data_IF_824862653693
#
_entry.id   IF_824862653693
#
_cell.length_a   1.000
_cell.length_b   1.000
_cell.length_c   1.000
_cell.angle_alpha   90.00
_cell.angle_beta   90.00
_cell.angle_gamma   90.00
#
_symmetry.space_group_name_H-M   'P 1'
#
loop_
_entity.id
_entity.type
_entity.pdbx_description
1 polymer ?
#
# COMPACT_ATOMS: atom_id res chain seq x y z
N UNK A 1 -11.24 21.73 19.56
CA UNK A 1 -11.12 22.13 20.45
C UNK A 1 -12.66 22.10 21.48
N UNK A 2 -13.01 21.99 22.39
CA UNK A 2 -13.98 22.67 22.88
C UNK A 2 -13.90 24.56 23.41
N UNK A 3 -14.63 24.87 23.43
CA UNK A 3 -14.50 26.50 23.61
C UNK A 3 -14.07 26.70 24.60
N UNK A 4 -12.99 27.48 24.94
CA UNK A 4 -12.37 28.12 26.41
C UNK A 4 -11.16 26.58 26.87
N UNK A 5 -10.88 26.00 26.11
CA UNK A 5 -9.74 24.69 25.90
C UNK A 5 -8.36 25.34 25.30
N UNK A 6 -8.07 26.72 24.93
CA UNK A 6 -7.39 26.77 23.81
C UNK A 6 -5.95 26.90 24.78
N UNK A 7 -5.60 27.67 26.10
CA UNK A 7 -4.66 27.78 26.81
C UNK A 7 -4.02 26.04 27.49
N UNK A 8 -5.33 25.36 27.14
CA UNK A 8 -4.88 23.52 27.68
C UNK A 8 -4.24 23.10 26.36
N UNK A 9 -4.71 23.45 25.81
CA UNK A 9 -4.12 22.55 24.07
C UNK A 9 -2.88 23.73 23.92
N UNK A 10 -2.33 24.69 23.97
CA UNK A 10 -1.62 25.30 23.83
C UNK A 10 -0.24 24.81 24.87
N UNK A 11 -0.68 24.40 25.84
CA UNK A 11 0.45 23.97 27.15
C UNK A 11 0.79 22.56 26.52
N UNK A 12 -0.21 21.92 25.97
CA UNK A 12 0.70 20.54 24.87
C UNK A 12 1.28 20.90 24.30
N UNK A 13 0.81 21.57 23.26
CA UNK A 13 2.29 22.30 22.40
C UNK A 13 3.28 22.56 22.59
N UNK A 14 3.25 23.53 23.87
CA UNK A 14 4.53 23.82 23.94
C UNK A 14 5.41 23.20 24.70
N UNK A 15 4.92 21.99 25.44
CA UNK A 15 5.42 20.59 25.92
C UNK A 15 6.57 19.90 24.98
N UNK A 16 5.87 19.66 23.95
CA UNK A 16 6.36 19.53 22.92
C UNK A 16 7.07 20.00 21.69
N UNK A 17 7.67 21.64 22.17
CA UNK A 17 7.81 22.75 21.06
C UNK A 17 7.66 22.67 19.71
N UNK A 18 5.85 22.60 19.41
CA UNK A 18 5.31 22.63 18.35
C UNK A 18 4.76 23.96 18.37
N UNK A 19 4.36 24.34 17.30
CA UNK A 19 3.64 25.62 16.99
C UNK A 19 1.71 24.97 17.45
N UNK A 20 1.35 26.21 17.71
CA UNK A 20 0.18 26.03 17.60
C UNK A 20 -0.88 27.76 17.24
N UNK A 21 -1.86 27.34 16.73
CA UNK A 21 -2.46 28.94 16.17
C UNK A 21 -4.07 28.76 16.64
N UNK A 22 -4.69 29.38 16.56
CA UNK A 22 -6.29 28.85 16.51
C UNK A 22 -6.56 29.61 15.15
N UNK A 23 -6.86 28.95 14.12
CA UNK A 23 -7.57 28.79 12.51
C UNK A 23 -8.24 29.76 12.07
N UNK A 24 -9.49 29.07 13.69
CA UNK A 24 -10.87 29.24 12.88
C UNK A 24 -12.03 28.86 14.49
N UNK A 25 -12.88 29.00 14.19
CA UNK A 25 -14.42 28.33 14.56
C UNK A 25 -15.42 27.15 13.62
N UNK A 26 -16.17 26.80 14.45
CA UNK A 26 -17.01 26.03 13.54
C UNK A 26 -18.37 26.71 13.87
N UNK A 27 -19.05 27.22 12.48
CA UNK A 27 -20.13 27.89 12.53
C UNK A 27 -21.32 27.06 12.25
N UNK A 28 -22.98 27.30 12.16
CA UNK A 28 -23.91 26.72 11.78
C UNK A 28 -24.30 27.46 10.48
N UNK A 29 -23.32 28.09 9.71
CA UNK A 29 -23.66 29.28 8.51
C UNK A 29 -23.79 28.38 7.12
N UNK A 30 -23.22 26.78 7.71
CA UNK A 30 -23.51 25.99 6.16
C UNK A 30 -22.55 25.98 4.71
N UNK A 31 -21.29 27.74 5.36
CA UNK A 31 -20.52 27.91 4.72
C UNK A 31 -19.05 28.04 5.42
N UNK A 32 -18.08 27.87 4.03
CA UNK A 32 -16.56 27.45 4.45
C UNK A 32 -16.53 29.32 3.99
N UNK A 33 -15.65 30.14 5.56
CA UNK A 33 -15.84 31.25 5.42
C UNK A 33 -14.26 31.66 5.56
N UNK A 34 -13.32 31.74 4.49
CA UNK A 34 -12.13 32.26 5.05
C UNK A 34 -11.91 33.53 5.06
N UNK A 35 -10.89 34.39 5.94
CA UNK A 35 -10.82 35.77 6.13
C UNK A 35 -9.09 35.71 6.22
N UNK A 36 -8.58 37.01 5.37
CA UNK A 36 -7.34 37.15 5.04
C UNK A 36 -6.82 38.50 6.27
N UNK A 37 -6.15 39.13 6.88
CA UNK A 37 -6.36 40.03 7.70
C UNK A 37 -7.51 41.43 7.83
N UNK A 38 -8.65 39.77 8.03
CA UNK A 38 -9.61 40.44 8.71
C UNK A 38 -10.68 40.96 7.56
N UNK A 39 -10.61 40.65 6.48
CA UNK A 39 -11.01 41.04 5.26
C UNK A 39 -11.75 39.52 4.74
N UNK A 40 -12.90 39.30 4.42
CA UNK A 40 -13.40 37.84 4.12
C UNK A 40 -12.99 37.40 2.45
N UNK A 41 -12.39 36.76 1.97
CA UNK A 41 -11.32 36.32 1.35
C UNK A 41 -12.15 35.49 0.11
N UNK A 42 -13.17 34.65 1.00
CA UNK A 42 -13.81 33.61 0.04
C UNK A 42 -15.00 33.26 1.22
N UNK A 43 -16.60 32.88 0.67
CA UNK A 43 -17.47 32.15 1.29
C UNK A 43 -17.92 31.45 0.53
N UNK A 44 -17.86 30.01 0.68
CA UNK A 44 -18.00 28.92 -0.11
C UNK A 44 -19.07 27.99 0.38
N UNK A 45 -20.34 27.60 -0.01
CA UNK A 45 -21.26 26.75 0.63
C UNK A 45 -21.14 25.05 0.55
N UNK A 46 -20.83 24.57 1.66
CA UNK A 46 -20.13 23.63 1.85
C UNK A 46 -20.61 22.29 1.26
N UNK A 47 -21.62 22.22 0.63
CA UNK A 47 -22.73 21.69 -0.21
C UNK A 47 -21.96 21.61 -1.57
N UNK A 48 -21.39 22.67 -1.39
CA UNK A 48 -20.71 22.61 -3.42
C UNK A 48 -19.14 21.62 -3.11
N UNK A 49 -18.39 21.72 -2.22
CA UNK A 49 -17.50 21.06 -2.10
C UNK A 49 -17.86 19.69 -1.67
N UNK A 50 -18.53 19.55 -0.99
CA UNK A 50 -18.91 18.05 -0.97
C UNK A 50 -19.94 16.79 -1.43
N UNK A 51 -20.90 17.75 -1.88
CA UNK A 51 -22.43 16.92 -2.63
C UNK A 51 -22.23 17.16 -4.00
N UNK A 52 -21.73 18.62 -4.61
CA UNK A 52 -21.31 18.79 -5.76
C UNK A 52 -20.34 18.54 -6.63
N UNK A 53 -19.03 17.70 -5.95
CA UNK A 53 -18.11 17.02 -6.38
C UNK A 53 -18.77 16.50 -7.59
N UNK A 54 -17.99 16.26 -8.52
CA UNK A 54 -18.42 15.07 -9.82
C UNK A 54 -17.85 13.94 -9.39
N UNK A 55 -18.65 13.21 -9.58
CA UNK A 55 -18.72 11.32 -9.58
C UNK A 55 -18.37 10.61 -10.55
N UNK A 56 -17.14 10.62 -11.02
CA UNK A 56 -16.71 10.30 -12.13
C UNK A 56 -17.22 8.16 -12.59
N UNK A 57 -17.85 8.19 -13.51
CA UNK A 57 -18.24 6.56 -13.97
C UNK A 57 -17.18 6.27 -15.27
N UNK A 58 -16.06 6.33 -15.09
CA UNK A 58 -14.96 5.92 -16.24
C UNK A 58 -15.39 4.96 -16.30
N UNK A 59 -14.97 4.83 -18.32
CA UNK A 59 -15.26 3.87 -18.88
C UNK A 59 -14.21 3.09 -18.95
N UNK A 60 -14.41 1.78 -18.70
CA UNK A 60 -13.34 0.21 -18.83
C UNK A 60 -12.70 -0.34 -20.06
N UNK A 61 -12.34 -0.96 -20.73
CA UNK A 61 -11.86 -1.85 -21.50
C UNK A 61 -11.38 -3.39 -20.82
N UNK A 62 -11.72 -4.64 -20.78
CA UNK A 62 -11.18 -5.76 -20.76
C UNK A 62 -9.58 -5.63 -20.85
N UNK A 63 -8.89 -6.16 -19.78
CA UNK A 63 -7.62 -5.63 -20.24
C UNK A 63 -6.80 -6.46 -21.33
N UNK A 64 -6.12 -5.98 -22.37
CA UNK A 64 -5.38 -6.79 -23.12
C UNK A 64 -3.95 -7.80 -22.42
N UNK A 65 -4.68 -9.05 -22.61
CA UNK A 65 -3.04 -9.80 -21.77
C UNK A 65 -1.87 -9.65 -22.74
N UNK A 66 -0.82 -10.06 -22.45
CA UNK A 66 0.35 -10.25 -23.17
C UNK A 66 0.53 -11.04 -24.31
N UNK A 67 1.07 -11.21 -25.52
CA UNK A 67 1.13 -12.70 -26.00
C UNK A 67 1.84 -13.46 -25.56
N UNK A 68 1.84 -14.94 -24.94
CA UNK A 68 2.30 -15.57 -24.41
C UNK A 68 3.69 -16.47 -25.55
N UNK A 69 5.11 -15.87 -24.89
CA UNK A 69 5.87 -16.25 -25.30
C UNK A 69 5.82 -18.03 -25.26
N UNK A 70 6.38 -18.50 -26.39
CA UNK A 70 6.62 -20.09 -26.34
C UNK A 70 7.96 -20.42 -26.47
N UNK A 71 8.60 -20.71 -25.06
CA UNK A 71 9.61 -21.24 -25.13
C UNK A 71 9.88 -22.30 -26.19
N UNK A 72 10.99 -22.69 -26.72
CA UNK A 72 10.91 -23.63 -27.48
C UNK A 72 11.72 -24.64 -26.66
N UNK A 73 11.72 -26.01 -26.56
CA UNK A 73 11.88 -27.22 -25.58
C UNK A 73 13.34 -27.10 -26.01
N UNK A 74 13.81 -27.33 -26.77
CA UNK A 74 15.24 -27.56 -27.47
C UNK A 74 15.91 -26.30 -26.75
N UNK A 75 15.45 -25.27 -26.44
CA UNK A 75 16.51 -23.92 -26.14
C UNK A 75 16.51 -24.70 -24.73
N UNK A 76 15.73 -24.88 -23.59
CA UNK A 76 16.00 -25.49 -22.69
C UNK A 76 16.88 -26.72 -22.41
N UNK A 77 16.73 -27.58 -23.00
CA UNK A 77 17.63 -28.86 -23.16
C UNK A 77 18.67 -28.54 -23.19
N UNK A 78 19.58 -27.53 -23.87
CA UNK A 78 21.00 -26.78 -24.10
C UNK A 78 21.34 -25.84 -22.81
N UNK A 79 20.73 -25.90 -21.80
CA UNK A 79 21.28 -25.07 -20.58
C UNK A 79 21.71 -26.10 -19.67
N UNK A 80 22.86 -25.63 -19.16
CA UNK A 80 23.56 -26.23 -18.24
C UNK A 80 23.17 -25.80 -16.80
N UNK A 81 22.60 -26.83 -16.02
CA UNK A 81 21.64 -26.16 -14.74
C UNK A 81 22.64 -24.96 -13.65
N UNK A 82 23.79 -25.29 -13.88
CA UNK A 82 24.83 -24.66 -13.02
C UNK A 82 25.31 -22.85 -13.51
N UNK A 83 25.04 -23.12 -15.11
CA UNK A 83 24.45 -21.67 -15.86
C UNK A 83 23.56 -20.69 -15.54
N UNK A 84 22.55 -21.46 -15.29
CA UNK A 84 21.44 -21.04 -15.57
C UNK A 84 21.24 -20.45 -13.82
N UNK A 85 21.92 -21.01 -12.86
CA UNK A 85 22.08 -21.05 -10.97
C UNK A 85 22.65 -19.94 -10.78
N UNK A 86 23.42 -19.56 -11.52
CA UNK A 86 24.76 -19.08 -11.41
C UNK A 86 24.22 -17.27 -12.23
N UNK A 87 23.23 -17.41 -13.36
CA UNK A 87 22.73 -16.13 -14.10
C UNK A 87 21.51 -15.59 -13.21
N UNK A 88 20.79 -16.35 -12.59
CA UNK A 88 19.42 -16.03 -11.92
C UNK A 88 20.23 -15.38 -10.46
N UNK A 89 21.20 -16.21 -9.80
CA UNK A 89 21.84 -15.54 -8.58
C UNK A 89 22.02 -14.12 -8.37
N UNK A 90 23.26 -13.97 -9.78
CA UNK A 90 23.67 -12.63 -9.88
C UNK A 90 22.45 -12.17 -10.70
N UNK A 91 21.24 -12.04 -10.77
CA UNK A 91 20.25 -10.75 -11.18
C UNK A 91 20.16 -9.93 -10.38
N UNK A 92 20.26 -8.67 -10.63
CA UNK A 92 19.55 -7.75 -10.07
C UNK A 92 18.33 -7.67 -9.14
N UNK A 93 17.32 -8.69 -9.47
CA UNK A 93 16.40 -8.64 -9.00
C UNK A 93 15.79 -9.75 -7.76
N UNK A 94 17.00 -11.25 -8.27
CA UNK A 94 17.30 -12.10 -7.01
C UNK A 94 18.40 -11.63 -6.03
N UNK A 95 19.33 -10.78 -6.20
CA UNK A 95 20.45 -10.52 -5.21
C UNK A 95 20.04 -10.26 -4.21
N UNK A 96 20.53 -10.10 -3.13
CA UNK A 96 20.52 -9.83 -1.52
C UNK A 96 20.50 -7.91 -1.63
N UNK A 97 19.21 -7.68 -1.06
CA UNK A 97 19.05 -5.79 -0.77
C UNK A 97 19.24 -5.46 0.63
N UNK A 98 19.79 -6.23 0.97
CA UNK A 98 20.37 -6.07 2.56
C UNK A 98 21.02 -4.16 2.98
N UNK A 99 21.63 -4.21 1.50
CA UNK A 99 22.27 -2.43 1.69
C UNK A 99 21.42 -1.70 1.82
N UNK A 100 19.56 -2.22 1.29
CA UNK A 100 18.92 -1.23 1.29
C UNK A 100 18.03 -0.73 2.78
N UNK A 101 17.95 -2.11 3.43
CA UNK A 101 17.34 -2.00 4.83
C UNK A 101 18.15 -1.37 5.85
N UNK A 102 19.97 -2.20 5.33
CA UNK A 102 20.66 -1.63 6.75
C UNK A 102 21.03 -0.19 6.57
N UNK A 103 20.37 0.76 5.56
CA UNK A 103 20.11 2.35 5.96
C UNK A 103 19.39 2.74 7.02
N UNK A 104 18.88 1.66 7.33
CA UNK A 104 17.69 2.24 8.52
C UNK A 104 17.85 1.33 10.14
N UNK A 105 17.54 1.99 11.38
CA UNK A 105 17.24 1.26 12.69
C UNK A 105 16.21 0.80 12.46
N UNK A 106 16.25 -0.51 12.49
CA UNK A 106 15.61 -1.70 12.86
C UNK A 106 15.08 -2.18 13.98
N UNK A 107 16.33 -1.56 14.85
CA UNK A 107 16.40 -2.70 16.43
C UNK A 107 15.95 -1.31 16.99
N UNK A 108 15.25 -0.22 16.85
CA UNK A 108 14.41 0.79 17.78
C UNK A 108 13.76 -0.06 18.84
N UNK A 109 14.29 0.55 19.89
CA UNK A 109 13.27 0.49 21.41
C UNK A 109 13.52 -1.02 21.58
N UNK A 110 14.13 -1.67 20.96
CA UNK A 110 14.83 -3.09 21.33
C UNK A 110 13.44 -4.06 20.97
N UNK A 111 12.64 -3.74 19.85
CA UNK A 111 11.47 -4.71 20.07
C UNK A 111 11.65 -6.00 18.63
N UNK A 112 12.57 -5.68 17.88
CA UNK A 112 12.76 -6.40 16.27
C UNK A 112 12.37 -7.66 17.22
N UNK A 113 11.86 -8.56 16.57
CA UNK A 113 12.14 -10.27 16.70
C UNK A 113 12.50 -10.92 15.65
N UNK A 114 12.06 -10.53 14.45
CA UNK A 114 12.78 -10.47 13.22
C UNK A 114 13.06 -9.49 12.12
N UNK A 115 14.32 -9.62 12.34
CA UNK A 115 14.74 -8.39 11.25
C UNK A 115 14.85 -8.48 9.86
N UNK A 116 14.56 -7.17 8.83
CA UNK A 116 14.23 -7.53 7.55
C UNK A 116 14.98 -8.21 7.29
N UNK A 117 14.65 -8.66 5.79
CA UNK A 117 15.02 -10.08 4.80
C UNK A 117 14.61 -10.95 5.21
N UNK A 118 14.09 -11.44 5.83
CA UNK A 118 13.40 -12.34 5.56
C UNK A 118 11.59 -12.27 5.34
N UNK A 119 10.31 -13.23 4.97
CA UNK A 119 9.18 -12.91 4.74
C UNK A 119 8.60 -11.96 5.07
N UNK A 120 8.60 -11.60 5.96
CA UNK A 120 7.65 -10.75 7.31
C UNK A 120 8.62 -10.29 8.33
N UNK A 121 8.78 -8.64 8.86
CA UNK A 121 9.41 -8.32 9.73
C UNK A 121 8.54 -8.62 10.80
N UNK A 122 8.92 -8.82 12.09
CA UNK A 122 7.74 -9.33 13.33
C UNK A 122 8.74 -8.18 15.02
N UNK A 123 7.77 -7.08 15.28
CA UNK A 123 8.06 -6.86 16.17
C UNK A 123 6.97 -7.20 17.54
N UNK A 124 7.75 -6.89 18.47
CA UNK A 124 6.95 -7.51 20.03
C UNK A 124 6.17 -6.43 20.41
N UNK A 125 5.11 -6.69 21.05
CA UNK A 125 4.06 -5.70 21.99
C UNK A 125 4.41 -5.76 23.84
N UNK A 126 5.12 -4.64 23.98
CA UNK A 126 5.55 -4.54 25.14
C UNK A 126 4.18 -5.12 26.22
N UNK A 127 4.74 -5.41 27.22
CA UNK A 127 3.84 -5.95 28.41
C UNK A 127 2.81 -7.05 28.25
N UNK A 128 3.31 -7.98 26.97
CA UNK A 128 2.69 -8.93 26.19
C UNK A 128 3.14 -9.92 26.25
N UNK A 129 3.06 -11.25 25.72
CA UNK A 129 3.64 -12.39 24.72
C UNK A 129 3.55 -12.21 23.08
N UNK A 130 2.69 -10.97 22.77
CA UNK A 130 2.41 -10.93 21.73
C UNK A 130 3.29 -10.69 20.80
N UNK A 131 3.04 -10.13 19.62
CA UNK A 131 3.73 -9.63 18.68
C UNK A 131 3.71 -9.43 17.36
N UNK A 132 3.33 -8.35 16.46
CA UNK A 132 2.74 -7.91 15.35
C UNK A 132 3.78 -8.24 13.78
N UNK A 133 3.21 -8.93 13.13
CA UNK A 133 4.18 -9.29 12.07
C UNK A 133 3.98 -8.44 10.56
N UNK A 134 4.34 -7.88 9.70
CA UNK A 134 3.96 -6.91 8.53
C UNK A 134 4.90 -7.58 7.43
N UNK A 135 4.14 -8.02 6.31
CA UNK A 135 4.46 -7.90 5.32
C UNK A 135 4.47 -6.76 4.38
N UNK A 136 5.07 -6.45 3.31
CA UNK A 136 4.82 -5.57 2.42
C UNK A 136 5.27 -6.61 0.38
N UNK A 137 4.07 -6.72 -0.51
CA UNK A 137 4.43 -7.23 -1.22
C UNK A 137 3.77 -6.59 -2.86
N UNK A 138 4.27 -6.45 -3.67
CA UNK A 138 4.11 -6.63 -5.12
C UNK A 138 4.84 -6.82 -6.14
N UNK A 139 3.84 -7.37 -7.40
CA UNK A 139 4.52 -7.70 -8.49
C UNK A 139 3.75 -7.29 -9.88
N UNK A 140 3.78 -6.00 -10.51
CA UNK A 140 3.74 -5.44 -11.37
C UNK A 140 3.61 -5.59 -12.70
N UNK A 141 4.82 -7.14 -12.69
CA UNK A 141 4.56 -7.62 -13.81
C UNK A 141 3.82 -8.89 -14.03
N UNK A 142 3.32 -9.45 -12.82
CA UNK A 142 1.96 -10.36 -12.87
C UNK A 142 1.34 -9.69 -13.16
N UNK A 143 0.91 -8.74 -12.34
CA UNK A 143 -0.74 -7.72 -12.57
C UNK A 143 -0.67 -7.42 -14.15
N UNK A 144 0.43 -6.95 -14.45
CA UNK A 144 0.29 -6.58 -16.22
C UNK A 144 0.03 -8.19 -16.98
N UNK A 145 0.81 -8.87 -16.85
CA UNK A 145 0.57 -10.17 -17.76
C UNK A 145 -0.90 -10.73 -17.46
N UNK A 146 -1.55 -10.53 -16.16
CA UNK A 146 -3.11 -10.99 -16.18
C UNK A 146 -3.40 -9.96 -14.67
N UNK A 147 -4.25 -8.88 -15.06
CA UNK A 147 -4.35 -8.04 -13.48
C UNK A 147 -5.16 -8.92 -12.67
N UNK A 148 -6.43 -9.69 -13.52
CA UNK A 148 -7.41 -10.07 -11.97
C UNK A 148 -6.65 -11.49 -11.55
N UNK A 149 -5.70 -11.96 -11.78
CA UNK A 149 -5.30 -13.02 -11.52
C UNK A 149 -3.57 -12.62 -10.21
N UNK A 150 -2.97 -11.61 -10.85
CA UNK A 150 -2.00 -10.82 -10.44
C UNK A 150 -2.72 -10.07 -9.18
N UNK A 151 -3.39 -9.52 -9.04
CA UNK A 151 -4.45 -9.25 -8.03
C UNK A 151 -4.72 -10.48 -6.53
N UNK A 152 -5.20 -11.30 -7.35
CA UNK A 152 -5.29 -12.39 -6.36
C UNK A 152 -4.06 -12.59 -5.46
N UNK A 153 -2.32 -12.91 -6.26
CA UNK A 153 -1.33 -13.13 -6.12
C UNK A 153 -0.15 -12.90 -5.24
N UNK A 154 -0.93 -11.36 -5.34
CA UNK A 154 0.04 -10.35 -4.59
C UNK A 154 -0.79 -10.65 -3.16
N UNK A 155 -1.99 -10.59 -2.92
CA UNK A 155 -2.73 -10.78 -1.52
C UNK A 155 -2.54 -11.84 -0.93
N UNK A 156 -2.25 -12.87 -2.15
CA UNK A 156 -1.82 -14.53 -1.43
C UNK A 156 -0.43 -14.75 -1.10
N UNK A 157 0.49 -13.53 -1.60
CA UNK A 157 1.56 -13.34 -1.32
C UNK A 157 1.80 -12.90 0.22
N UNK A 158 1.50 -11.80 0.31
CA UNK A 158 1.61 -11.10 1.98
C UNK A 158 0.59 -12.02 2.74
N UNK A 159 -0.50 -13.03 2.77
CA UNK A 159 -0.70 -13.22 3.68
C UNK A 159 -0.15 -14.85 3.95
N UNK A 160 0.63 -15.36 2.86
CA UNK A 160 1.55 -16.35 3.15
C UNK A 160 3.13 -16.31 3.72
N UNK A 161 3.72 -14.86 3.79
CA UNK A 161 4.85 -14.37 4.00
C UNK A 161 4.63 -13.83 5.57
N UNK A 162 3.31 -14.09 5.69
CA UNK A 162 2.65 -13.70 7.34
C UNK A 162 2.78 -15.01 7.82
N UNK A 163 1.79 -15.97 7.54
CA UNK A 163 1.78 -17.44 8.03
C UNK A 163 3.63 -18.08 7.91
N UNK A 164 4.56 -17.88 7.28
CA UNK A 164 6.01 -18.59 7.16
C UNK A 164 6.66 -17.84 8.64
N UNK A 165 6.06 -16.56 9.28
CA UNK A 165 6.93 -16.53 10.46
C UNK A 165 5.76 -16.93 11.25
N UNK A 166 4.60 -17.53 11.53
CA UNK A 166 4.16 -17.90 12.93
C UNK A 166 3.09 -17.28 12.98
N UNK A 167 2.80 -15.75 11.67
CA UNK A 167 1.64 -14.98 12.42
C UNK A 167 0.39 -15.53 11.76
N UNK A 168 -1.04 -14.89 12.69
CA UNK A 168 -2.07 -15.12 11.79
C UNK A 168 -2.82 -13.73 11.56
N UNK A 169 -2.74 -14.24 9.84
CA UNK A 169 -2.78 -13.11 9.25
C UNK A 169 -4.30 -12.57 9.50
N UNK A 170 -4.32 -11.04 9.84
CA UNK A 170 -5.28 -10.14 9.94
C UNK A 170 -6.31 -9.09 9.73
N UNK A 171 -5.64 -8.46 8.65
CA UNK A 171 -5.60 -7.10 7.72
C UNK A 171 -4.94 -6.89 6.70
N UNK A 172 -5.42 -6.52 5.77
CA UNK A 172 -4.53 -5.81 4.79
C UNK A 172 -4.73 -4.10 4.63
N UNK A 173 -3.69 -3.20 4.21
CA UNK A 173 -3.68 -2.03 3.80
C UNK A 173 -3.36 -1.78 1.98
N UNK A 174 -3.92 -1.45 0.97
CA UNK A 174 -3.36 -1.32 -0.11
C UNK A 174 -2.82 0.05 -0.24
N UNK A 175 -1.83 -0.02 -1.33
CA UNK A 175 -0.90 1.26 -1.95
C UNK A 175 -1.25 0.95 -3.75
N UNK A 176 -2.20 1.51 -4.24
CA UNK A 176 -2.87 1.31 -6.12
C UNK A 176 -2.21 2.09 -6.43
N UNK A 177 -1.14 1.89 -7.70
CA UNK A 177 -0.85 2.81 -8.44
C UNK A 177 -1.04 2.51 -9.93
N UNK A 178 -1.17 3.41 -10.43
CA UNK A 178 -1.82 2.63 -12.09
C UNK A 178 -1.80 3.90 -12.90
N UNK A 179 -1.76 4.04 -14.54
CA UNK A 179 -1.49 4.92 -15.16
C UNK A 179 -2.96 5.83 -15.13
N UNK A 180 -2.89 6.81 -15.79
CA UNK A 180 -4.72 7.51 -16.10
C UNK A 180 -5.84 6.81 -16.52
N UNK A 181 -7.07 7.21 -15.52
CA UNK A 181 -8.20 6.45 -15.64
C UNK A 181 -9.07 7.11 -16.71
N UNK A 182 -8.49 7.79 -17.30
CA UNK A 182 -9.07 8.58 -18.70
C UNK A 182 -8.60 7.21 -19.95
N UNK A 183 -7.51 6.79 -19.79
CA UNK A 183 -7.30 5.56 -20.92
C UNK A 183 -7.90 4.27 -19.90
N UNK A 184 -9.06 3.56 -21.07
CA UNK A 184 -9.93 2.95 -20.63
C UNK A 184 -8.95 1.39 -20.59
N UNK A 185 -7.81 1.41 -21.34
CA UNK A 185 -6.95 -0.04 -21.08
C UNK A 185 -6.13 0.10 -19.47
N UNK A 186 -6.08 0.99 -19.20
CA UNK A 186 -5.36 1.89 -18.16
C UNK A 186 -6.42 1.27 -16.74
N UNK A 187 -7.71 1.96 -17.65
CA UNK A 187 -8.86 1.81 -16.25
C UNK A 187 -9.33 0.45 -16.14
N UNK A 188 -9.39 -0.68 -17.43
CA UNK A 188 -9.74 -2.08 -17.24
C UNK A 188 -8.72 -2.82 -16.40
N UNK A 189 -7.23 -2.38 -16.34
CA UNK A 189 -6.36 -2.88 -15.75
C UNK A 189 -6.36 -2.90 -14.02
N UNK A 190 -6.86 -1.36 -13.54
CA UNK A 190 -7.16 -1.34 -11.78
C UNK A 190 -8.53 -1.89 -12.04
N UNK A 191 -9.65 -2.15 -12.60
CA UNK A 191 -10.92 -2.22 -12.16
C UNK A 191 -10.12 -4.18 -11.66
N UNK A 192 -9.71 -4.98 -13.33
CA UNK A 192 -9.59 -6.54 -12.73
C UNK A 192 -8.79 -6.33 -11.68
N UNK A 193 -7.15 -5.81 -11.07
CA UNK A 193 -6.34 -5.71 -10.05
C UNK A 193 -7.29 -5.41 -9.01
N UNK A 194 -8.33 -4.48 -8.78
CA UNK A 194 -9.05 -4.60 -7.88
C UNK A 194 -10.23 -5.72 -7.26
N UNK A 195 -10.84 -6.36 -8.62
CA UNK A 195 -11.59 -7.44 -8.69
C UNK A 195 -10.73 -8.65 -7.96
N UNK A 196 -9.44 -8.86 -8.62
CA UNK A 196 -8.47 -9.95 -7.80
C UNK A 196 -8.44 -9.68 -7.07
N UNK A 197 -7.83 -8.38 -5.93
CA UNK A 197 -7.69 -8.71 -4.78
C UNK A 197 -8.96 -8.66 -3.70
N UNK A 198 -10.29 -8.41 -4.28
CA UNK A 198 -11.36 -8.31 -3.48
C UNK A 198 -11.82 -9.94 -3.47
N UNK A 199 -11.72 -10.86 -4.47
CA UNK A 199 -11.94 -12.33 -4.09
C UNK A 199 -10.55 -12.99 -3.63
N UNK A 200 -9.59 -12.72 -3.79
CA UNK A 200 -8.58 -12.92 -2.58
C UNK A 200 -8.70 -12.88 -0.55
N UNK A 201 -8.78 -11.36 -1.43
CA UNK A 201 -8.96 -10.93 0.23
C UNK A 201 -10.58 -11.97 0.98
N UNK A 202 -11.75 -11.98 0.56
CA UNK A 202 -13.08 -12.85 0.89
C UNK A 202 -12.36 -13.99 1.17
N UNK A 203 -11.95 -14.73 0.28
CA UNK A 203 -11.27 -16.24 -0.08
C UNK A 203 -10.43 -16.71 1.51
N UNK A 204 -9.51 -15.97 1.72
CA UNK A 204 -8.89 -16.14 2.89
C UNK A 204 -9.00 -15.34 4.27
N UNK A 205 -9.60 -14.67 4.09
CA UNK A 205 -10.63 -14.34 5.30
C UNK A 205 -9.45 -12.94 5.78
N UNK A 206 -9.00 -11.92 4.75
CA UNK A 206 -7.71 -11.23 4.87
C UNK A 206 -8.36 -9.58 4.65
N UNK A 207 -9.07 -8.74 5.80
CA UNK A 207 -10.02 -7.90 4.92
C UNK A 207 -9.06 -6.79 4.35
N UNK A 208 -9.53 -6.03 3.38
CA UNK A 208 -8.78 -4.58 3.25
C UNK A 208 -9.26 -3.51 4.13
N UNK A 209 -8.88 -2.73 4.95
CA UNK A 209 -9.22 -2.00 6.37
C UNK A 209 -8.49 -0.53 5.53
N UNK A 210 -7.42 -0.44 5.18
CA UNK A 210 -7.27 1.03 4.96
C UNK A 210 -6.88 1.12 2.90
N UNK A 211 -6.04 1.42 3.06
CA UNK A 211 -5.77 2.22 1.27
C UNK A 211 -5.57 3.61 0.74
N UNK A 212 -4.76 3.50 -0.06
CA UNK A 212 -4.79 4.72 -1.46
C UNK A 212 -4.93 4.65 -2.73
N UNK A 213 -5.36 4.96 -4.09
CA UNK A 213 -5.12 4.92 -5.16
C UNK A 213 -4.26 6.14 -5.31
N UNK A 214 -3.56 6.16 -6.36
CA UNK A 214 -2.42 6.98 -7.19
C UNK A 214 -2.76 6.86 -8.65
N UNK A 215 -3.36 7.31 -9.36
CA UNK A 215 -3.49 7.59 -10.68
C UNK A 215 -2.58 8.59 -11.27
N UNK A 216 -3.03 8.64 -12.81
CA UNK A 216 -2.00 9.25 -13.47
C UNK A 216 -0.24 9.26 -13.53
N UNK A 217 0.10 8.09 -12.78
CA UNK A 217 1.57 7.45 -12.92
C UNK A 217 1.91 7.39 -14.40
N UNK A 218 2.65 8.50 -15.19
CA UNK A 218 3.08 7.99 -16.47
C UNK A 218 3.96 9.37 -16.70
N UNK A 219 4.77 8.68 -17.39
CA UNK A 219 5.94 9.58 -18.44
C UNK A 219 5.92 8.93 -20.06
N UNK A 220 6.00 10.40 -20.67
CA UNK A 220 5.68 10.41 -22.31
C UNK A 220 4.74 10.03 -22.23
N UNK A 221 3.41 10.06 -21.96
CA UNK A 221 1.90 9.51 -21.83
C UNK A 221 2.12 8.07 -22.01
N UNK A 222 2.91 7.38 -21.51
CA UNK A 222 2.80 6.17 -21.49
C UNK A 222 2.93 5.87 -19.55
N UNK A 223 1.49 5.48 -19.48
CA UNK A 223 1.57 4.45 -18.19
C UNK A 223 2.36 3.79 -17.39
N UNK A 224 2.23 3.42 -16.29
CA UNK A 224 3.61 2.61 -15.73
C UNK A 224 2.68 1.18 -15.70
N UNK A 225 3.32 0.25 -15.81
CA UNK A 225 2.75 -1.18 -15.18
C UNK A 225 1.53 -1.32 -13.98
N UNK A 226 0.67 -2.03 -13.88
CA UNK A 226 -0.59 -1.96 -13.01
C UNK A 226 0.62 -2.23 -12.06
N UNK A 227 0.59 -1.59 -10.73
CA UNK A 227 1.29 -2.19 -9.56
C UNK A 227 0.47 -1.99 -7.94
N UNK A 228 -0.57 -2.44 -7.92
CA UNK A 228 -0.43 -2.50 -6.47
C UNK A 228 -0.06 -3.38 -5.51
N UNK A 229 0.35 -2.71 -4.50
CA UNK A 229 0.98 -2.94 -3.36
C UNK A 229 0.14 -3.08 -1.79
N UNK A 230 0.78 -4.74 -1.54
CA UNK A 230 -0.17 -4.98 -0.15
C UNK A 230 0.46 -4.64 0.90
N UNK A 231 -0.14 -4.27 2.08
CA UNK A 231 0.20 -4.27 2.93
C UNK A 231 -0.37 -5.22 4.43
N UNK A 232 0.52 -6.58 4.66
CA UNK A 232 -0.20 -7.56 5.25
C UNK A 232 0.47 -7.17 6.71
N UNK A 233 -0.68 -7.44 7.81
CA UNK A 233 -0.28 -7.58 9.18
C UNK A 233 -0.82 -8.61 10.04
N UNK A 234 -0.27 -9.17 10.76
CA UNK A 234 -0.54 -10.28 10.94
C UNK A 234 -0.16 -10.62 12.74
N UNK A 235 -0.82 -11.30 14.07
CA UNK A 235 -0.68 -11.53 15.08
C UNK A 235 0.00 -12.78 15.47
N UNK A 236 1.21 -12.71 16.08
CA UNK A 236 1.54 -14.13 17.17
C UNK A 236 1.03 -14.10 18.27
N UNK A 237 0.22 -14.86 18.64
CA UNK A 237 -0.51 -14.47 20.15
C UNK A 237 0.93 -14.67 21.09
N UNK A 238 1.72 -15.55 20.93
CA UNK A 238 3.29 -15.76 21.78
C UNK A 238 4.56 -16.18 20.75
N UNK A 239 5.15 -15.16 20.97
CA UNK A 239 6.29 -15.08 20.12
C UNK A 239 7.29 -15.64 20.49
N UNK A 240 6.88 -15.93 21.48
CA UNK A 240 8.57 -16.95 22.84
C UNK A 240 7.96 -19.01 22.05
N UNK A 241 7.45 -18.88 20.72
CA UNK A 241 7.03 -20.46 19.88
C UNK A 241 7.51 -20.30 18.65
N UNK A 242 8.11 -19.42 18.36
CA UNK A 242 8.59 -19.43 16.87
C UNK A 242 9.94 -19.65 16.54
#
# INVERSE_FOLDING_TARGET
LENGKEEQAKKIFDKWNLDFAIIGKTTNTKNIELFFDGEEVANIPVHTLVENSPMYDRKWKKAKLPKKNKIKKETINKLKIKDILAKILSSPNVCSKEWIWQQYDHTVMGDTIQKPGGDSGVVRVHGSNKAVAASVDSSAVYCWAHPLTGGKQVVAESWRNLISVGAIPIAITNCLNFGSPENEDNMGEFVECVQGIGEASKYLNFPVVSGNVSFYNETKDKGIKPTPTIGGVGLLKDYKNL
#
